data_IF_214004348692
#
_entry.id   IF_214004348692
#
_cell.length_a   1.000
_cell.length_b   1.000
_cell.length_c   1.000
_cell.angle_alpha   90.00
_cell.angle_beta   90.00
_cell.angle_gamma   90.00
#
_symmetry.space_group_name_H-M   'P 1'
#
loop_
_entity.id
_entity.type
_entity.pdbx_description
1 polymer ?
#
# COMPACT_ATOMS: atom_id res chain seq x y z
N UNK A 1 -23.70 1.07 9.86
CA UNK A 1 -22.69 0.43 9.38
C UNK A 1 -22.80 1.65 8.05
N UNK A 2 -22.47 3.01 8.34
CA UNK A 2 -22.33 4.17 7.38
C UNK A 2 -21.90 3.84 5.87
N UNK A 3 -22.35 3.56 4.48
CA UNK A 3 -21.93 3.34 3.47
C UNK A 3 -20.68 4.18 3.36
N UNK A 4 -19.57 3.45 2.79
CA UNK A 4 -18.73 4.02 2.54
C UNK A 4 -18.35 4.76 1.11
N UNK A 5 -18.20 6.05 1.82
CA UNK A 5 -17.90 7.26 0.66
C UNK A 5 -16.65 6.63 -0.55
N UNK A 6 -17.35 7.46 -1.97
CA UNK A 6 -16.42 6.84 -3.17
C UNK A 6 -14.76 7.13 -2.87
N UNK A 7 -14.23 7.94 -2.20
CA UNK A 7 -13.39 7.69 -2.06
C UNK A 7 -12.73 6.51 -1.42
N UNK A 8 -13.58 6.26 -0.14
CA UNK A 8 -13.09 5.13 0.50
C UNK A 8 -12.77 4.22 -0.37
N UNK A 9 -14.17 3.96 -1.37
CA UNK A 9 -13.61 2.63 -1.93
C UNK A 9 -12.69 2.70 -2.78
N UNK A 10 -11.76 3.70 -3.33
CA UNK A 10 -11.13 3.67 -4.19
C UNK A 10 -9.75 3.20 -3.26
N UNK A 11 -9.71 3.62 -2.47
CA UNK A 11 -8.65 3.57 -1.71
C UNK A 11 -8.77 1.74 -1.26
N UNK A 12 -9.76 1.52 -0.90
CA UNK A 12 -9.83 0.10 -0.88
C UNK A 12 -9.48 -1.05 -2.08
N UNK A 13 -10.07 -0.03 -3.10
CA UNK A 13 -9.64 -1.11 -4.87
C UNK A 13 -7.74 -0.95 -4.57
N UNK A 14 -7.37 0.27 -4.66
CA UNK A 14 -6.20 0.30 -4.65
C UNK A 14 -5.18 -0.71 -3.75
N UNK A 15 -5.28 -0.52 -2.65
CA UNK A 15 -4.99 -1.61 -1.50
C UNK A 15 -5.04 -3.15 -1.82
N UNK A 16 -6.45 -3.34 -2.95
CA UNK A 16 -6.77 -5.20 -3.45
C UNK A 16 -5.52 -5.10 -4.35
N UNK A 17 -5.64 -3.96 -5.35
CA UNK A 17 -4.47 -3.78 -6.23
C UNK A 17 -3.63 -4.47 -6.18
N UNK A 18 -2.71 -3.83 -5.14
CA UNK A 18 -1.55 -3.77 -4.59
C UNK A 18 -1.21 -5.15 -4.17
N UNK A 19 -2.19 -5.80 -2.91
CA UNK A 19 -1.86 -6.98 -2.63
C UNK A 19 -2.38 -8.24 -4.37
N UNK A 20 -2.53 -7.91 -4.93
CA UNK A 20 -2.41 -8.50 -6.05
C UNK A 20 -1.23 -8.41 -6.88
N UNK A 21 -0.78 -7.40 -7.29
CA UNK A 21 0.70 -7.09 -7.47
C UNK A 21 1.41 -7.97 -6.70
N UNK A 22 1.75 -7.82 -4.99
CA UNK A 22 2.43 -8.72 -4.31
C UNK A 22 2.67 -9.96 -5.17
N UNK A 23 1.64 -10.90 -5.34
CA UNK A 23 1.50 -12.45 -5.63
C UNK A 23 2.09 -12.74 -6.82
N UNK A 24 2.49 -11.77 -7.91
CA UNK A 24 3.11 -11.88 -9.39
C UNK A 24 4.94 -11.55 -9.14
N UNK A 25 5.05 -11.40 -7.66
CA UNK A 25 6.74 -10.92 -7.20
C UNK A 25 7.17 -12.67 -6.54
N UNK A 26 8.38 -12.68 -7.45
CA UNK A 26 9.42 -13.82 -6.83
C UNK A 26 9.05 -14.22 -5.12
N UNK A 27 8.79 -15.51 -5.21
CA UNK A 27 8.87 -15.97 -3.54
C UNK A 27 9.64 -15.29 -2.46
N UNK A 28 10.78 -15.26 -3.03
CA UNK A 28 12.11 -14.93 -1.98
C UNK A 28 11.74 -13.05 -1.70
N UNK A 29 11.48 -12.17 -2.51
CA UNK A 29 10.97 -10.93 -2.13
C UNK A 29 9.98 -10.38 -1.85
N UNK A 30 8.31 -11.82 -2.26
CA UNK A 30 7.39 -11.32 -1.92
C UNK A 30 6.96 -10.76 -0.31
N UNK A 31 7.71 -11.16 0.42
CA UNK A 31 7.43 -10.59 1.92
C UNK A 31 7.54 -9.14 1.98
N UNK A 32 8.97 -8.89 1.46
CA UNK A 32 8.97 -7.13 1.72
C UNK A 32 7.83 -6.24 0.69
N UNK A 33 7.65 -6.75 -0.63
CA UNK A 33 6.49 -5.96 -0.94
C UNK A 33 5.43 -6.24 -0.01
N UNK A 34 4.78 -7.18 0.46
CA UNK A 34 3.41 -7.26 1.29
C UNK A 34 4.17 -6.51 2.28
N UNK A 35 4.82 -6.70 3.06
CA UNK A 35 5.05 -5.47 4.23
C UNK A 35 5.33 -4.14 3.83
N UNK A 36 5.75 -4.20 2.71
CA UNK A 36 5.70 -2.73 2.12
C UNK A 36 4.49 -1.84 2.12
N UNK A 37 3.50 -2.47 1.54
CA UNK A 37 2.05 -2.46 0.82
C UNK A 37 1.52 -2.72 2.47
N UNK A 38 1.48 -3.15 3.35
CA UNK A 38 0.81 -3.56 4.63
C UNK A 38 0.91 -2.30 5.50
N UNK A 39 1.83 -1.93 5.57
CA UNK A 39 2.73 -0.79 6.76
C UNK A 39 2.50 0.46 5.53
N UNK A 40 2.49 0.56 4.89
CA UNK A 40 2.26 2.15 3.81
C UNK A 40 0.64 2.33 4.40
N UNK A 41 -0.19 1.67 4.29
CA UNK A 41 -1.27 1.95 4.47
C UNK A 41 -1.62 2.05 5.34
N UNK A 42 -1.87 1.28 6.55
CA UNK A 42 -1.66 1.08 8.11
C UNK A 42 -0.91 2.61 8.26
N UNK A 43 -0.11 3.11 8.24
CA UNK A 43 0.59 4.06 8.68
C UNK A 43 -0.30 5.36 8.13
N UNK A 44 -0.66 5.50 6.80
CA UNK A 44 -1.24 6.66 6.46
C UNK A 44 -2.72 6.45 6.44
N UNK A 45 -3.68 5.22 7.23
CA UNK A 45 -4.70 5.19 7.81
C UNK A 45 -4.80 5.64 8.84
N UNK A 46 -3.52 5.74 10.41
CA UNK A 46 -3.16 6.10 11.73
C UNK A 46 -2.67 7.56 11.52
N UNK A 47 -2.52 8.06 10.70
CA UNK A 47 -1.31 9.48 10.43
C UNK A 47 -2.46 10.19 9.80
N UNK A 48 -3.21 10.21 8.86
CA UNK A 48 -4.53 10.88 8.64
C UNK A 48 -5.32 10.79 8.75
N UNK A 49 -6.03 12.11 8.82
CA UNK A 49 -7.32 11.90 8.70
C UNK A 49 -8.44 12.07 8.00
N UNK A 50 -9.55 11.28 8.09
CA UNK A 50 -10.61 10.93 6.89
C UNK A 50 -10.97 12.18 6.18
N UNK A 51 -10.81 13.27 7.06
CA UNK A 51 -11.61 14.49 6.54
C UNK A 51 -10.16 15.70 5.75
N UNK A 52 -9.14 14.92 5.76
CA UNK A 52 -8.39 15.54 4.64
C UNK A 52 -8.29 14.63 3.07
N UNK A 53 -9.10 15.15 2.77
CA UNK A 53 -9.66 14.98 1.05
C UNK A 53 -8.58 14.86 0.43
N UNK A 54 -8.46 15.98 0.39
CA UNK A 54 -7.01 16.74 -0.69
C UNK A 54 -5.95 16.20 -0.79
N UNK A 55 -5.57 15.70 0.77
CA UNK A 55 -4.18 14.68 1.17
C UNK A 55 -3.98 13.34 0.38
N UNK A 56 -5.34 12.70 0.98
CA UNK A 56 -5.56 11.54 0.60
C UNK A 56 -6.20 11.28 -0.96
N UNK A 57 -6.32 12.27 -1.80
CA UNK A 57 -6.35 12.15 -3.29
C UNK A 57 -4.84 12.32 -3.90
N UNK A 58 -4.17 12.75 -3.25
CA UNK A 58 -2.46 13.19 -3.46
C UNK A 58 -2.05 11.65 -3.68
N UNK A 59 -2.22 10.88 -2.08
CA UNK A 59 -1.47 9.93 -2.01
C UNK A 59 -2.10 9.18 -2.60
N UNK A 60 -3.46 8.78 -2.97
CA UNK A 60 -4.01 7.63 -3.82
C UNK A 60 -3.25 7.73 -5.62
N UNK A 61 -2.94 9.62 -6.07
CA UNK A 61 -2.62 9.26 -7.09
C UNK A 61 -0.97 8.88 -7.15
N UNK A 62 0.13 9.41 -5.95
CA UNK A 62 1.04 8.63 -5.60
C UNK A 62 1.66 6.91 -5.73
N UNK A 63 0.09 6.41 -5.09
CA UNK A 63 0.27 5.09 -4.59
C UNK A 63 -0.09 4.62 -5.35
N UNK A 64 -1.32 4.94 -6.80
CA UNK A 64 -1.32 4.35 -8.23
C UNK A 64 -0.13 4.44 -9.08
N UNK A 65 0.75 5.54 -8.95
CA UNK A 65 1.94 5.41 -9.74
C UNK A 65 3.05 4.47 -9.14
N UNK A 66 2.81 3.93 -8.34
CA UNK A 66 3.65 3.25 -7.46
C UNK A 66 3.24 1.77 -7.08
N UNK A 67 2.24 1.52 -7.79
CA UNK A 67 1.48 -0.08 -7.75
C UNK A 67 1.48 -0.33 -9.69
N UNK A 68 1.77 0.70 -10.32
CA UNK A 68 1.84 0.29 -11.72
C UNK A 68 3.28 0.22 -12.25
N UNK A 69 4.58 0.84 -11.36
CA UNK A 69 5.55 0.92 -11.60
C UNK A 69 6.14 -1.03 -11.06
N UNK A 70 5.29 -0.99 -9.72
CA UNK A 70 5.62 -2.23 -8.95
C UNK A 70 4.86 -3.48 -9.83
N UNK A 71 3.82 -3.27 -10.56
CA UNK A 71 3.24 -4.15 -11.69
C UNK A 71 4.53 -4.73 -12.67
N UNK A 72 5.11 -3.90 -13.03
CA UNK A 72 6.35 -4.75 -14.17
C UNK A 72 7.14 -5.55 -13.63
N UNK A 73 6.92 -6.79 -14.82
CA UNK A 73 8.02 -8.25 -14.37
C UNK A 73 9.39 -7.80 -14.21
N UNK A 74 9.95 -7.01 -14.60
CA UNK A 74 11.48 -6.33 -14.69
C UNK A 74 11.58 -6.12 -12.98
N UNK A 75 10.71 -5.26 -12.62
CA UNK A 75 11.00 -5.21 -10.54
C UNK A 75 10.27 -6.08 -9.75
N UNK A 76 12.13 -6.66 -9.74
CA UNK A 76 11.81 -8.15 -8.44
C UNK A 76 11.85 -8.14 -7.66
N UNK A 77 12.47 -6.79 -6.71
CA UNK A 77 12.60 -6.49 -5.22
C UNK A 77 12.27 -4.83 -4.76
N UNK A 78 11.88 -4.45 -3.47
CA UNK A 78 11.52 -3.57 -3.17
C UNK A 78 12.33 -3.35 -1.69
N UNK A 79 12.54 -1.93 -1.65
CA UNK A 79 13.38 -2.15 -0.36
C UNK A 79 12.33 -1.41 1.03
N UNK A 80 12.55 -2.29 2.00
CA UNK A 80 11.94 -2.17 3.06
C UNK A 80 12.95 -1.43 4.34
N UNK A 81 12.57 -0.63 4.93
CA UNK A 81 12.97 0.27 6.19
C UNK A 81 13.01 -0.80 7.28
N UNK A 82 14.27 -0.15 7.76
CA UNK A 82 14.24 -0.99 9.33
C UNK A 82 12.95 -1.13 10.17
N UNK A 83 12.37 0.54 10.39
CA UNK A 83 10.86 0.96 11.21
C UNK A 83 10.08 -0.31 10.84
N UNK A 84 9.92 -1.00 9.41
CA UNK A 84 8.83 -1.18 8.74
C UNK A 84 8.93 -3.02 9.05
N UNK A 85 10.47 -3.25 9.25
CA UNK A 85 11.16 -4.64 9.88
C UNK A 85 10.51 -4.82 11.09
N UNK A 86 10.63 -3.85 11.94
CA UNK A 86 10.60 -4.36 13.33
C UNK A 86 8.62 -3.96 13.92
N UNK A 87 8.04 -2.86 12.76
CA UNK A 87 6.71 -3.10 12.82
C UNK A 87 6.05 -4.40 12.61
N UNK A 88 6.70 -5.11 11.54
CA UNK A 88 5.65 -6.15 11.32
C UNK A 88 6.56 -7.64 12.47
N UNK A 89 7.61 -7.43 13.17
CA UNK A 89 7.78 -7.98 14.17
C UNK A 89 6.78 -8.25 15.34
N UNK A 90 5.98 -6.87 16.00
CA UNK A 90 4.78 -6.72 16.72
C UNK A 90 3.63 -6.95 16.33
N UNK A 91 3.62 -7.08 14.96
CA UNK A 91 1.94 -7.30 14.47
C UNK A 91 1.58 -9.00 14.23
#
# INVERSE_FOLDING_TARGET
>A
MSPRSGLQREVLSLYRRALRMVRTKPPSTRAKFLLFVRYSFHRNATTISPRQVSVIEHLMRQGRKQIEMYEDPSVKDCWVSKEMKEWNERT
#
